data_IF_175827180921
#
_entry.id   IF_175827180921
#
_cell.length_a   1.000
_cell.length_b   1.000
_cell.length_c   1.000
_cell.angle_alpha   90.00
_cell.angle_beta   90.00
_cell.angle_gamma   90.00
#
_symmetry.space_group_name_H-M   'P 1'
#
loop_
_entity.id
_entity.type
_entity.pdbx_description
1 polymer ?
#
# COMPACT_ATOMS: atom_id res chain seq x y z
N UNK A 1 1.44 -11.56 -20.93
CA UNK A 1 -0.25 -12.96 -20.33
C UNK A 1 0.43 -14.44 -19.89
N UNK A 2 0.21 -14.48 -18.67
CA UNK A 2 0.57 -15.61 -18.19
C UNK A 2 -0.77 -16.81 -19.01
N UNK A 3 -0.65 -17.84 -19.71
CA UNK A 3 -1.42 -18.42 -20.07
C UNK A 3 -1.95 -19.69 -19.30
N UNK A 4 -3.14 -19.89 -18.90
CA UNK A 4 -3.39 -21.23 -17.96
C UNK A 4 -3.83 -22.34 -18.71
N UNK A 5 -3.63 -23.45 -17.85
CA UNK A 5 -5.03 -24.57 -19.01
C UNK A 5 -5.82 -24.22 -19.30
N UNK A 6 -6.04 -24.22 -20.69
CA UNK A 6 -7.25 -24.75 -21.62
C UNK A 6 -7.87 -25.58 -21.29
N UNK A 7 -9.05 -24.87 -20.22
CA UNK A 7 -10.42 -26.35 -20.47
C UNK A 7 -10.56 -27.17 -21.29
N UNK A 8 -10.60 -28.51 -20.81
CA UNK A 8 -11.31 -29.45 -22.19
C UNK A 8 -12.93 -29.70 -21.61
N UNK A 9 -14.03 -29.42 -22.40
CA UNK A 9 -15.30 -29.92 -21.93
C UNK A 9 -15.98 -28.76 -20.69
N UNK A 10 -15.26 -28.07 -19.97
CA UNK A 10 -15.65 -27.68 -19.84
C UNK A 10 -14.76 -28.01 -17.80
N UNK A 11 -14.10 -29.03 -17.94
CA UNK A 11 -12.74 -29.27 -17.31
C UNK A 11 -11.65 -28.80 -17.06
N UNK A 12 -10.69 -28.65 -16.00
CA UNK A 12 -9.72 -28.67 -15.78
C UNK A 12 -8.73 -29.76 -15.81
N UNK A 13 -8.37 -30.30 -16.93
CA UNK A 13 -7.55 -31.92 -16.63
C UNK A 13 -6.50 -31.89 -15.49
N UNK A 14 -6.91 -32.96 -14.77
CA UNK A 14 -5.54 -33.40 -13.35
C UNK A 14 -4.17 -33.51 -14.02
N UNK A 15 -3.36 -33.22 -14.13
CA UNK A 15 -1.92 -34.06 -14.25
C UNK A 15 -1.77 -34.76 -13.39
N UNK A 16 -0.99 -35.89 -13.83
CA UNK A 16 -0.25 -37.09 -13.58
C UNK A 16 0.09 -37.06 -12.03
N UNK A 17 0.28 -37.32 -11.22
CA UNK A 17 1.17 -36.81 -9.78
C UNK A 17 2.53 -36.59 -9.80
N UNK A 18 2.94 -37.16 -10.89
CA UNK A 18 4.64 -37.47 -11.54
C UNK A 18 5.26 -36.73 -12.31
N UNK A 19 3.98 -36.05 -13.15
CA UNK A 19 4.51 -35.14 -13.98
C UNK A 19 4.83 -33.52 -13.61
N UNK A 20 6.09 -32.60 -13.94
CA UNK A 20 6.00 -31.59 -13.74
C UNK A 20 5.13 -30.44 -13.49
N UNK A 21 4.95 -29.74 -13.10
CA UNK A 21 3.90 -28.87 -12.62
C UNK A 21 4.77 -27.37 -12.86
N UNK A 22 4.29 -26.62 -13.47
CA UNK A 22 4.39 -25.38 -13.90
C UNK A 22 3.29 -24.63 -13.76
N UNK A 23 3.83 -22.61 -13.26
CA UNK A 23 2.84 -21.90 -13.40
C UNK A 23 1.61 -21.63 -14.21
N UNK A 24 2.09 -21.73 -15.71
CA UNK A 24 1.35 -21.85 -16.70
C UNK A 24 0.23 -23.35 -17.11
N UNK A 25 0.25 -24.48 -16.29
CA UNK A 25 0.22 -25.81 -15.69
C UNK A 25 -1.17 -25.29 -14.79
N UNK A 26 -1.22 -24.08 -13.87
CA UNK A 26 -2.31 -24.32 -13.00
C UNK A 26 -3.87 -24.05 -13.66
N UNK A 27 -4.41 -24.36 -13.05
CA UNK A 27 -5.49 -24.68 -14.29
C UNK A 27 -6.70 -23.52 -14.30
N UNK A 28 -6.75 -22.32 -13.62
CA UNK A 28 -7.57 -21.42 -14.06
C UNK A 28 -6.66 -20.05 -13.00
N UNK A 29 -6.39 -18.63 -13.69
CA UNK A 29 -6.66 -17.65 -12.89
C UNK A 29 -7.99 -16.84 -13.36
N UNK A 30 -8.35 -16.68 -12.00
CA UNK A 30 -9.32 -16.13 -11.83
C UNK A 30 -9.62 -14.69 -11.71
N UNK A 31 -10.38 -13.88 -12.72
CA UNK A 31 -10.42 -12.36 -12.85
C UNK A 31 -11.66 -12.46 -11.74
N UNK A 32 -10.90 -11.43 -10.47
CA UNK A 32 -11.67 -11.06 -9.24
C UNK A 32 -12.47 -9.26 -9.56
N UNK A 33 -12.08 -8.77 -10.51
CA UNK A 33 -12.56 -7.32 -11.09
C UNK A 33 -14.42 -7.49 -11.00
N UNK A 34 -14.88 -7.92 -11.46
CA UNK A 34 -16.50 -8.56 -11.68
C UNK A 34 -17.05 -8.71 -10.22
N UNK A 35 -16.07 -9.27 -9.25
CA UNK A 35 -16.53 -9.87 -7.82
C UNK A 35 -16.83 -8.47 -6.63
N UNK A 36 -18.07 -8.22 -5.88
CA UNK A 36 -18.06 -7.39 -5.04
C UNK A 36 -16.24 -7.56 -3.96
N UNK A 37 -16.47 -6.95 -3.16
CA UNK A 37 -15.06 -6.96 -2.06
C UNK A 37 -16.33 -7.74 -0.99
N UNK A 38 -15.17 -8.64 -0.08
CA UNK A 38 -15.90 -9.25 0.71
C UNK A 38 -15.62 -10.91 0.87
N UNK A 39 -16.13 -11.76 1.68
CA UNK A 39 -16.00 -13.33 2.04
C UNK A 39 -16.32 -13.85 0.50
N UNK A 40 -15.67 -15.04 -0.03
CA UNK A 40 -15.68 -15.67 -1.36
C UNK A 40 -15.70 -17.15 -0.81
N UNK A 41 -16.39 -17.93 -1.70
CA UNK A 41 -15.81 -18.95 -1.04
C UNK A 41 -15.36 -20.07 -3.02
N UNK A 42 -13.91 -20.48 -2.86
CA UNK A 42 -13.73 -21.42 -3.78
C UNK A 42 -13.72 -22.76 -3.56
N UNK A 43 -14.59 -23.26 -4.60
CA UNK A 43 -14.85 -24.64 -4.44
C UNK A 43 -14.52 -25.13 -5.63
N UNK A 44 -13.43 -26.45 -5.38
CA UNK A 44 -12.77 -27.08 -6.31
C UNK A 44 -13.32 -28.29 -6.45
N UNK A 45 -14.33 -28.88 -7.44
CA UNK A 45 -14.94 -30.35 -7.50
C UNK A 45 -13.86 -31.36 -8.74
N UNK A 46 -13.91 -32.18 -8.18
CA UNK A 46 -13.05 -33.47 -8.98
C UNK A 46 -13.90 -34.38 -9.50
N UNK A 47 -13.04 -34.61 -10.77
CA UNK A 47 -14.42 -35.48 -11.29
C UNK A 47 -14.04 -36.88 -11.91
N UNK A 48 -14.32 -37.33 -12.06
CA UNK A 48 -13.71 -38.91 -13.38
C UNK A 48 -13.44 -38.48 -14.37
N UNK A 49 -12.30 -38.34 -14.83
CA UNK A 49 -12.41 -38.94 -16.44
C UNK A 49 -12.89 -40.10 -17.03
N UNK A 50 -13.43 -41.02 -16.69
CA UNK A 50 -14.42 -41.86 -16.70
C UNK A 50 -15.91 -41.60 -17.16
N UNK A 51 -16.14 -40.26 -16.23
CA UNK A 51 -17.32 -39.57 -16.77
C UNK A 51 -17.33 -38.87 -15.74
N UNK A 52 -17.74 -37.63 -16.65
CA UNK A 52 -17.59 -35.94 -16.61
C UNK A 52 -18.89 -35.82 -15.40
N UNK A 53 -19.93 -36.46 -15.23
CA UNK A 53 -20.97 -36.91 -14.27
C UNK A 53 -20.83 -37.14 -12.94
N UNK A 54 -19.39 -38.39 -13.00
CA UNK A 54 -19.28 -38.80 -11.60
C UNK A 54 -18.05 -37.81 -10.67
N UNK A 55 -18.52 -36.80 -9.46
CA UNK A 55 -17.72 -36.45 -8.86
C UNK A 55 -17.57 -37.42 -7.66
N UNK A 56 -15.96 -37.07 -7.76
CA UNK A 56 -15.07 -37.80 -6.92
C UNK A 56 -14.77 -37.34 -5.57
N UNK A 57 -14.31 -36.12 -5.60
CA UNK A 57 -14.93 -35.53 -4.60
C UNK A 57 -14.64 -33.54 -4.38
N UNK A 58 -15.04 -32.93 -3.50
CA UNK A 58 -15.15 -32.27 -3.11
C UNK A 58 -14.40 -31.46 -2.39
N UNK A 59 -13.77 -29.79 -2.71
CA UNK A 59 -13.07 -28.87 -1.30
C UNK A 59 -13.55 -27.86 -1.49
N UNK A 60 -13.73 -26.80 -0.24
CA UNK A 60 -13.78 -25.59 -0.69
C UNK A 60 -12.89 -24.65 0.86
N UNK A 61 -13.10 -23.38 0.22
CA UNK A 61 -12.11 -22.16 0.78
C UNK A 61 -12.67 -21.15 0.89
N UNK A 62 -12.70 -20.49 1.96
CA UNK A 62 -13.11 -19.12 2.00
C UNK A 62 -11.89 -18.01 1.57
N UNK A 63 -12.44 -17.28 0.85
CA UNK A 63 -11.36 -16.31 0.51
C UNK A 63 -12.35 -14.95 0.76
N UNK A 64 -10.84 -13.68 1.01
CA UNK A 64 -11.39 -12.58 0.77
C UNK A 64 -11.28 -11.73 -0.41
N UNK A 65 -11.72 -11.38 -0.88
CA UNK A 65 -11.65 -10.21 -2.41
C UNK A 65 -11.57 -9.15 -2.11
N UNK A 66 -10.54 -8.30 -2.44
CA UNK A 66 -11.05 -7.15 -2.16
C UNK A 66 -10.23 -6.32 -3.71
N UNK A 67 -10.49 -5.51 -4.14
CA UNK A 67 -10.29 -5.06 -5.75
C UNK A 67 -10.68 -3.07 -5.19
N UNK A 68 -10.58 -2.83 -3.67
CA UNK A 68 -10.18 -1.70 -3.40
C UNK A 68 -8.75 -1.12 -3.65
N UNK A 69 -8.52 0.16 -3.80
CA UNK A 69 -7.04 0.85 -3.75
C UNK A 69 -6.86 1.21 -2.19
N UNK A 70 -5.72 1.60 -2.07
CA UNK A 70 -5.26 2.05 -0.86
C UNK A 70 -5.45 4.12 -1.29
N UNK A 71 -6.02 4.75 -0.31
CA UNK A 71 -5.97 6.39 -0.67
C UNK A 71 -4.70 6.64 0.14
N UNK A 72 -4.04 7.68 -0.40
CA UNK A 72 -2.83 8.13 -0.13
C UNK A 72 -3.06 9.80 -0.20
N UNK A 73 -2.71 10.86 0.87
CA UNK A 73 -3.12 12.38 0.47
C UNK A 73 -2.07 12.29 1.77
N UNK A 74 -1.66 13.94 1.55
CA UNK A 74 -0.60 15.12 2.13
C UNK A 74 -1.41 16.46 2.55
N UNK A 75 -2.50 15.61 3.27
CA UNK A 75 -3.81 17.00 3.64
C UNK A 75 -2.92 18.72 3.66
N UNK A 76 -2.24 18.98 5.07
CA UNK A 76 -1.68 19.88 5.64
C UNK A 76 -0.19 19.40 5.83
N UNK A 77 0.36 20.41 5.33
CA UNK A 77 1.96 20.33 5.95
C UNK A 77 2.10 21.97 7.14
N UNK A 78 2.61 21.37 8.27
CA UNK A 78 2.12 21.92 9.88
C UNK A 78 3.66 22.56 10.16
N UNK A 79 3.72 23.92 10.16
CA UNK A 79 5.00 24.43 10.66
C UNK A 79 4.69 24.71 12.03
N UNK A 80 5.90 24.61 12.74
CA UNK A 80 5.72 24.69 14.69
C UNK A 80 6.64 26.12 14.64
N UNK A 81 6.11 27.46 14.56
CA UNK A 81 6.44 28.58 15.22
C UNK A 81 7.15 28.69 16.59
N UNK A 82 8.23 29.20 16.99
CA UNK A 82 8.53 29.62 18.03
C UNK A 82 7.48 30.63 18.64
N UNK A 83 7.05 30.88 17.86
CA UNK A 83 6.28 32.94 18.38
C UNK A 83 4.96 32.43 18.06
N UNK A 84 4.46 31.76 17.08
CA UNK A 84 3.11 31.83 16.14
C UNK A 84 2.34 30.42 16.14
N UNK A 85 3.01 29.40 17.37
CA UNK A 85 2.48 28.29 17.65
C UNK A 85 2.88 27.81 16.17
N UNK A 86 1.15 27.20 15.68
CA UNK A 86 1.29 26.12 14.32
C UNK A 86 0.79 26.59 13.64
N UNK A 87 1.14 27.09 12.38
CA UNK A 87 0.63 27.10 10.88
C UNK A 87 0.62 26.55 9.50
N UNK A 88 0.10 26.39 8.76
CA UNK A 88 -0.23 25.52 7.51
C UNK A 88 0.46 26.29 6.90
N UNK A 89 1.51 25.41 5.92
CA UNK A 89 2.25 25.76 4.42
C UNK A 89 1.70 24.64 3.55
N UNK A 90 1.55 25.96 2.87
CA UNK A 90 0.11 25.49 1.37
C UNK A 90 1.93 25.13 0.40
N UNK A 91 1.35 24.21 -0.75
CA UNK A 91 2.29 23.11 -1.54
C UNK A 91 2.93 24.99 -2.43
N UNK A 92 4.00 24.81 -2.55
CA UNK A 92 5.38 25.63 -2.76
C UNK A 92 5.19 27.07 -2.01
N UNK A 93 5.17 26.62 -1.29
CA UNK A 93 5.15 27.67 0.19
C UNK A 93 6.70 27.62 0.56
N UNK A 94 7.31 28.86 1.45
CA UNK A 94 8.26 28.98 1.41
C UNK A 94 8.64 29.55 2.95
N UNK A 95 9.67 28.66 3.41
CA UNK A 95 9.61 29.02 5.03
C UNK A 95 10.96 29.69 4.90
N UNK A 96 11.06 30.80 5.64
CA UNK A 96 12.45 31.72 6.13
C UNK A 96 12.69 31.68 7.71
N UNK A 97 11.33 31.04 8.79
CA UNK A 97 12.01 31.70 10.04
C UNK A 97 12.69 30.28 10.56
N UNK A 98 13.07 30.80 11.31
CA UNK A 98 14.03 30.12 12.67
C UNK A 98 13.71 28.56 12.64
N UNK A 99 12.65 28.54 13.09
CA UNK A 99 11.89 27.11 13.58
C UNK A 99 11.89 25.91 12.33
N UNK A 100 12.42 24.57 12.45
CA UNK A 100 12.97 23.58 11.84
C UNK A 100 11.93 22.47 11.63
N UNK A 101 10.45 22.55 12.76
CA UNK A 101 10.01 22.02 13.55
C UNK A 101 8.45 21.26 12.24
N UNK A 102 8.00 20.39 11.95
CA UNK A 102 7.22 20.26 10.94
C UNK A 102 6.69 19.05 11.70
N UNK A 103 5.59 18.89 11.10
CA UNK A 103 3.84 17.70 11.21
C UNK A 103 3.17 17.52 9.97
N UNK A 104 2.79 17.15 9.51
CA UNK A 104 1.72 16.55 8.31
C UNK A 104 0.57 16.25 8.50
N UNK A 105 -0.63 16.45 8.27
CA UNK A 105 -1.93 16.15 8.17
C UNK A 105 -2.03 14.96 7.29
N UNK A 106 -1.58 13.74 7.50
CA UNK A 106 -2.08 12.64 6.24
C UNK A 106 -3.42 11.71 6.02
N UNK A 107 -3.67 11.15 5.04
CA UNK A 107 -4.63 9.77 4.79
C UNK A 107 -3.37 9.32 4.09
N UNK A 108 -3.34 7.82 4.87
CA UNK A 108 -2.48 6.61 4.17
C UNK A 108 -4.00 5.32 5.00
N UNK A 109 -4.25 5.14 4.23
CA UNK A 109 -5.55 4.25 4.57
C UNK A 109 -6.20 3.26 3.12
N UNK A 110 -7.03 1.80 3.89
CA UNK A 110 -7.37 1.02 2.93
C UNK A 110 -8.84 0.67 3.67
N UNK A 111 -9.99 1.35 2.74
CA UNK A 111 -11.03 1.33 3.20
C UNK A 111 -11.85 -0.31 4.11
N UNK A 112 -10.98 -1.09 3.09
CA UNK A 112 -11.62 -2.66 3.85
C UNK A 112 -10.94 -3.19 4.67
N UNK A 113 -9.90 -2.62 5.43
CA UNK A 113 -8.69 -2.85 6.43
C UNK A 113 -7.71 -3.73 6.16
N UNK A 114 -7.11 -3.22 4.64
CA UNK A 114 -6.15 -4.36 4.46
C UNK A 114 -5.08 -3.41 3.99
N UNK A 115 -4.64 -2.61 4.76
CA UNK A 115 -3.38 -2.02 4.69
C UNK A 115 -2.32 -2.84 5.14
N UNK A 116 -1.12 -2.48 4.29
CA UNK A 116 0.26 -2.98 4.79
C UNK A 116 1.56 -2.42 5.29
N UNK A 117 1.46 -1.34 4.94
CA UNK A 117 2.51 -0.18 5.18
C UNK A 117 1.87 1.19 4.79
N UNK A 118 2.76 2.30 5.41
CA UNK A 118 2.72 3.34 4.55
C UNK A 118 4.19 3.93 5.18
N UNK A 119 4.66 5.57 4.19
CA UNK A 119 5.92 6.05 5.23
C UNK A 119 5.92 7.42 4.14
N UNK A 120 6.26 8.26 5.04
CA UNK A 120 6.10 9.66 4.85
C UNK A 120 7.61 9.87 4.57
N UNK A 121 8.90 10.42 3.81
CA UNK A 121 9.80 10.44 3.50
C UNK A 121 10.12 12.35 3.02
N UNK A 122 10.85 12.69 3.32
CA UNK A 122 11.43 14.10 3.39
C UNK A 122 12.31 13.79 2.41
N UNK A 123 12.55 14.42 0.97
CA UNK A 123 13.25 14.66 0.00
C UNK A 123 14.35 15.78 -0.18
N UNK A 124 15.67 16.14 -0.55
CA UNK A 124 16.15 17.49 -0.22
C UNK A 124 17.39 16.91 -0.99
N UNK A 125 17.80 18.47 -1.29
CA UNK A 125 19.41 18.75 -1.86
C UNK A 125 19.84 17.66 -3.30
N UNK A 126 20.70 16.96 -3.12
CA UNK A 126 21.31 16.19 -3.93
C UNK A 126 21.22 14.72 -3.25
N UNK A 127 20.18 13.97 -3.84
CA UNK A 127 19.79 12.59 -3.16
C UNK A 127 19.69 12.24 -2.08
N UNK A 128 18.98 13.15 -0.91
CA UNK A 128 19.29 13.32 0.02
C UNK A 128 17.96 13.42 1.01
N UNK A 129 17.59 12.58 1.86
CA UNK A 129 16.51 11.84 2.52
C UNK A 129 16.37 11.58 3.64
N UNK A 130 15.50 11.44 4.45
CA UNK A 130 14.98 10.95 5.80
C UNK A 130 13.54 10.56 5.82
N UNK A 131 13.24 9.79 6.53
CA UNK A 131 12.00 9.28 7.07
C UNK A 131 11.27 10.44 8.05
N UNK A 132 9.93 10.72 7.85
CA UNK A 132 9.50 11.57 8.56
C UNK A 132 9.03 10.94 10.03
N UNK A 133 7.80 9.75 9.01
CA UNK A 133 7.07 9.31 9.83
C UNK A 133 6.56 7.34 8.89
N UNK A 134 6.03 6.62 9.27
CA UNK A 134 6.28 4.97 8.87
C UNK A 134 5.13 4.24 10.43
N UNK A 135 4.64 3.67 9.18
CA UNK A 135 3.96 2.69 10.31
C UNK A 135 3.86 0.98 9.32
N UNK A 136 3.60 0.01 9.85
CA UNK A 136 3.39 -1.38 9.62
C UNK A 136 2.16 -2.03 10.23
N UNK A 137 1.68 -2.76 9.12
CA UNK A 137 0.49 -3.98 9.72
C UNK A 137 1.26 -4.52 10.74
N UNK A 138 0.47 -4.73 11.94
CA UNK A 138 1.08 -5.50 13.00
C UNK A 138 -0.37 -6.97 13.09
N UNK A 139 0.10 -7.45 12.76
CA UNK A 139 -0.55 -9.02 13.13
C UNK A 139 -1.55 -8.59 14.30
N UNK A 140 -2.80 -8.66 13.69
CA UNK A 140 -4.10 -9.14 15.07
C UNK A 140 -4.76 -9.96 14.21
N UNK A 141 -5.66 -10.63 15.98
CA UNK A 141 -6.82 -11.68 15.33
C UNK A 141 -8.09 -11.34 13.91
N UNK A 142 -8.18 -10.25 14.12
CA UNK A 142 -9.18 -10.00 13.15
C UNK A 142 -8.56 -9.39 11.65
N UNK A 143 -7.21 -9.84 11.52
CA UNK A 143 -6.48 -9.61 10.30
C UNK A 143 -6.57 -8.15 9.42
N UNK A 144 -6.81 -6.78 10.37
CA UNK A 144 -7.58 -5.82 9.68
C UNK A 144 -6.79 -4.52 10.70
N UNK A 145 -6.25 -3.65 9.55
CA UNK A 145 -5.55 -2.52 9.74
C UNK A 145 -6.25 -1.26 8.80
N UNK A 146 -7.19 -0.29 8.80
CA UNK A 146 -7.80 0.33 8.42
C UNK A 146 -6.65 1.79 7.67
N UNK A 147 -5.37 2.08 8.99
CA UNK A 147 -4.45 3.06 8.40
C UNK A 147 -5.50 4.05 9.06
N UNK A 148 -4.61 4.90 8.97
CA UNK A 148 -4.93 7.16 9.08
C UNK A 148 -5.67 7.48 7.91
N UNK A 149 -6.35 8.13 8.56
CA UNK A 149 -7.68 9.28 7.94
C UNK A 149 -7.26 11.22 8.25
N UNK A 150 -6.66 11.36 7.85
CA UNK A 150 -6.47 12.73 8.07
C UNK A 150 -5.77 12.96 9.62
N UNK A 151 -4.56 12.20 9.84
CA UNK A 151 -4.12 12.37 11.27
C UNK A 151 -3.19 13.30 11.30
N UNK A 152 -2.46 13.76 12.13
CA UNK A 152 -1.33 14.60 12.24
C UNK A 152 -0.20 13.44 13.03
N UNK A 153 0.91 13.71 11.73
CA UNK A 153 1.59 12.77 12.22
C UNK A 153 3.18 13.64 11.66
N UNK A 154 4.55 13.18 13.03
CA UNK A 154 4.80 11.83 13.62
C UNK A 154 4.05 13.06 14.65
N UNK A 155 3.99 12.20 16.09
CA UNK A 155 3.15 12.78 17.12
C UNK A 155 4.14 13.63 17.98
N UNK A 156 5.33 13.56 18.01
CA UNK A 156 6.44 14.96 18.15
C UNK A 156 6.83 15.59 16.97
N UNK A 157 6.86 16.76 16.77
CA UNK A 157 7.10 17.78 15.37
C UNK A 157 8.74 16.78 14.84
N UNK A 158 8.56 16.82 13.78
CA UNK A 158 9.61 16.28 12.59
C UNK A 158 10.84 17.47 12.50
N UNK A 159 12.08 17.76 13.01
CA UNK A 159 13.34 18.26 12.68
C UNK A 159 13.62 18.09 11.15
N UNK A 160 13.68 19.33 10.57
CA UNK A 160 14.22 18.94 8.71
C UNK A 160 15.67 19.38 8.85
N UNK A 161 16.36 20.12 9.92
CA UNK A 161 17.70 20.15 9.85
C UNK A 161 18.97 18.84 9.93
N UNK A 162 19.34 19.03 9.43
CA UNK A 162 20.49 17.24 9.48
C UNK A 162 21.79 17.78 9.65
N UNK A 163 22.18 17.58 11.02
CA UNK A 163 24.09 18.30 11.48
C UNK A 163 24.73 18.09 10.48
N UNK A 164 25.79 18.87 10.03
CA UNK A 164 26.26 19.20 9.17
C UNK A 164 25.86 19.34 7.29
N UNK A 165 24.47 18.91 7.33
CA UNK A 165 24.11 19.45 5.86
C UNK A 165 23.47 21.05 5.73
N UNK A 166 24.35 21.84 4.94
CA UNK A 166 23.56 22.94 4.58
C UNK A 166 22.39 22.98 3.58
N UNK A 167 22.13 22.00 3.03
CA UNK A 167 21.09 21.57 1.85
C UNK A 167 19.85 21.32 2.69
N UNK A 168 19.89 20.65 3.93
CA UNK A 168 18.26 19.82 4.83
C UNK A 168 18.05 21.57 5.24
N UNK A 169 18.34 22.79 4.95
CA UNK A 169 17.76 24.51 5.74
C UNK A 169 17.69 25.04 4.40
N UNK A 170 18.73 25.21 3.62
CA UNK A 170 18.23 26.17 2.08
C UNK A 170 18.10 25.41 1.04
N UNK A 171 17.11 24.24 0.68
CA UNK A 171 16.89 23.73 -0.65
C UNK A 171 15.19 23.16 -0.42
N UNK A 172 15.11 22.98 -1.65
CA UNK A 172 13.52 22.59 -1.50
C UNK A 172 13.11 21.39 -1.18
N UNK A 173 12.30 20.67 -0.16
CA UNK A 173 11.89 19.65 0.31
C UNK A 173 10.76 19.01 -0.36
N UNK A 174 10.71 17.88 -0.97
CA UNK A 174 9.59 17.11 -1.37
C UNK A 174 9.51 15.99 -0.23
N UNK A 175 8.10 16.59 0.44
CA UNK A 175 7.51 15.12 1.09
C UNK A 175 6.69 14.14 0.03
N UNK A 176 7.01 13.08 0.16
CA UNK A 176 6.70 11.97 -0.69
C UNK A 176 5.83 10.75 0.10
N UNK A 177 4.59 10.53 0.54
CA UNK A 177 3.63 9.18 1.04
C UNK A 177 3.84 8.14 0.05
N UNK A 178 4.19 7.25 0.66
CA UNK A 178 4.19 5.85 0.14
C UNK A 178 2.98 5.62 1.22
N UNK A 179 1.86 4.42 0.37
CA UNK A 179 0.96 3.61 0.64
C UNK A 179 0.99 2.53 -0.22
N UNK A 180 0.94 1.39 0.94
CA UNK A 180 0.77 -0.13 0.50
C UNK A 180 -0.81 -0.79 1.10
N UNK A 181 -1.40 -1.49 0.34
CA UNK A 181 -2.44 -2.57 0.70
C UNK A 181 -1.31 -4.11 0.92
N UNK A 182 -1.90 -4.83 1.51
CA UNK A 182 -2.13 -6.35 1.86
C UNK A 182 -2.91 -7.30 0.32
N UNK A 183 -3.30 -6.37 -0.69
CA UNK A 183 -4.20 -7.34 -1.59
C UNK A 183 -3.14 -7.86 -2.41
N UNK A 184 -3.05 -9.20 -2.76
CA UNK A 184 -2.41 -10.20 -3.75
C UNK A 184 -3.14 -10.99 -4.92
N UNK A 185 -2.14 -10.97 -5.91
CA UNK A 185 -2.43 -12.21 -6.85
C UNK A 185 -2.10 -13.81 -6.60
N UNK A 186 -1.16 -14.02 -5.48
CA UNK A 186 -0.87 -15.19 -4.81
C UNK A 186 0.52 -15.06 -5.41
N UNK A 187 1.19 -14.13 -5.64
CA UNK A 187 2.57 -13.98 -6.14
C UNK A 187 3.16 -12.40 -5.51
N UNK A 188 2.51 -11.63 -5.82
CA UNK A 188 2.94 -10.13 -5.20
C UNK A 188 2.07 -9.06 -5.06
N UNK A 189 2.40 -8.04 -4.01
CA UNK A 189 1.33 -7.38 -3.45
C UNK A 189 0.88 -6.41 -4.72
N UNK A 190 -0.21 -5.82 -4.88
CA UNK A 190 -0.84 -5.22 -5.72
C UNK A 190 -1.04 -3.74 -6.35
N UNK A 191 -1.78 -2.93 -5.24
CA UNK A 191 -2.07 -1.75 -4.44
C UNK A 191 -0.65 -0.88 -3.93
N UNK A 192 -0.52 -0.10 -4.88
CA UNK A 192 0.25 0.96 -4.49
C UNK A 192 -0.37 2.44 -4.92
N UNK A 193 -0.44 3.29 -4.00
CA UNK A 193 -0.30 4.52 -4.20
C UNK A 193 0.86 5.26 -3.58
N UNK A 194 0.55 6.21 -4.10
CA UNK A 194 1.55 7.94 -4.14
C UNK A 194 0.82 9.13 -3.71
N UNK A 195 1.86 10.18 -2.51
CA UNK A 195 1.38 11.44 -3.37
C UNK A 195 2.47 12.27 -2.68
N UNK A 196 2.76 13.12 -3.40
CA UNK A 196 4.12 14.35 -3.00
C UNK A 196 3.16 15.76 -2.48
N UNK A 197 3.77 16.02 -1.70
CA UNK A 197 4.06 17.48 -1.38
C UNK A 197 5.25 18.51 -1.65
N UNK A 198 5.63 19.48 -2.27
CA UNK A 198 6.92 20.19 -1.92
C UNK A 198 6.62 21.29 -1.71
N UNK A 199 7.70 22.00 -0.73
CA UNK A 199 7.78 23.41 -0.24
C UNK A 199 9.35 23.62 -0.72
N UNK A 200 10.06 25.17 -0.12
CA UNK A 200 11.55 25.50 0.27
C UNK A 200 11.76 26.06 1.40
N UNK A 201 12.44 25.57 2.08
CA UNK A 201 13.14 25.84 3.55
C UNK A 201 14.53 27.06 3.24
N UNK A 202 14.78 28.05 3.46
CA UNK A 202 15.27 28.94 3.44
C UNK A 202 15.60 29.69 5.04
N UNK A 203 15.96 28.23 6.00
CA UNK A 203 16.26 28.89 7.06
C UNK A 203 17.44 29.16 7.93
N UNK A 204 17.87 30.13 8.74
CA UNK A 204 19.11 31.10 8.77
C UNK A 204 19.99 30.45 9.01
#
# INVERSE_FOLDING_TARGET
MATTTVPSLGYYPVRLPNALWYNHWLGSLLPTEGLTNGLHTITIKLFSSKSAAALLSQQSKVVRIDNSWPLASIDQIIHHHAVNGQTPVNTCGIVTENSDQFSFRITARDAEGHLRDWSLVALWGDNKSATVASDSYTPNPAKQWVGLNGVVVPAAPWAATVAGDPTSRRCAHTFYLHVWDRTINGYNYLHYRAYHKSITLLLP
#
